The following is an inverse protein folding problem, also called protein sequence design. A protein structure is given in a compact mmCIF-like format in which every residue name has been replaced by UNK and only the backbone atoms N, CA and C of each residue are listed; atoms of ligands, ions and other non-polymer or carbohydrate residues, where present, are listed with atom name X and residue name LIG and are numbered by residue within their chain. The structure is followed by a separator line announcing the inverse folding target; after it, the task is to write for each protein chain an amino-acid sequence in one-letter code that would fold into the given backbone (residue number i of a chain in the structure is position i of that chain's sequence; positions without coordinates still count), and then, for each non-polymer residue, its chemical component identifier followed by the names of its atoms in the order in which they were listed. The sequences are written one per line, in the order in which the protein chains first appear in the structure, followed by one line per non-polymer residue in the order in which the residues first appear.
data_IF_989973076566
#
_entry.id   IF_989973076566
#
_cell.length_a   1.000
_cell.length_b   1.000
_cell.length_c   1.000
_cell.angle_alpha   90.00
_cell.angle_beta   90.00
_cell.angle_gamma   90.00
#
_symmetry.space_group_name_H-M   'P 1'
#
loop_
_entity.id
_entity.type
_entity.pdbx_description
1 polymer ?
#
# COMPACT_ATOMS: atom_id res chain seq x y z
N UNK A 1 -9.08 -17.87 23.00
CA UNK A 1 -10.10 -16.95 22.60
C UNK A 1 -11.67 -17.47 22.83
N UNK A 2 -12.13 -18.72 23.10
CA UNK A 2 -12.83 -19.68 22.74
C UNK A 2 -14.20 -19.38 24.34
N UNK A 3 -13.16 -18.81 25.49
CA UNK A 3 -13.27 -18.25 26.41
C UNK A 3 -14.24 -16.41 26.92
N UNK A 4 -13.38 -15.87 25.51
CA UNK A 4 -13.90 -14.88 25.51
C UNK A 4 -15.20 -14.59 24.75
N UNK A 5 -15.28 -15.65 23.69
CA UNK A 5 -16.64 -15.87 22.68
C UNK A 5 -17.99 -16.01 23.77
N UNK A 6 -17.49 -17.60 24.55
CA UNK A 6 -18.72 -18.00 25.68
C UNK A 6 -18.83 -16.56 26.51
N UNK A 7 -18.34 -15.89 26.86
CA UNK A 7 -18.48 -15.00 27.83
C UNK A 7 -19.41 -14.14 27.37
N UNK A 8 -19.20 -13.21 26.15
CA UNK A 8 -19.68 -12.42 25.43
C UNK A 8 -20.58 -13.05 24.78
N UNK A 9 -20.98 -14.20 24.78
CA UNK A 9 -22.44 -14.60 24.02
C UNK A 9 -23.62 -15.04 24.91
N UNK A 10 -22.62 -15.15 26.28
CA UNK A 10 -23.85 -14.88 28.05
C UNK A 10 -24.55 -13.65 27.62
N UNK A 11 -24.08 -12.66 27.29
CA UNK A 11 -24.53 -10.85 27.14
C UNK A 11 -24.75 -10.05 26.39
N UNK A 12 -24.68 -11.00 25.44
CA UNK A 12 -24.82 -9.82 23.70
C UNK A 12 -25.09 -11.05 22.81
N UNK A 13 -25.98 -10.88 21.20
CA UNK A 13 -26.48 -11.59 20.59
C UNK A 13 -25.44 -12.83 19.66
N UNK A 14 -24.44 -11.57 19.54
CA UNK A 14 -22.97 -12.22 18.27
C UNK A 14 -21.71 -11.10 18.77
N UNK A 15 -20.92 -12.22 18.72
CA UNK A 15 -19.60 -11.76 18.84
C UNK A 15 -18.51 -12.17 18.11
N UNK A 16 -16.98 -11.78 17.95
CA UNK A 16 -16.10 -11.96 17.12
C UNK A 16 -14.29 -11.59 17.63
N UNK A 17 -13.70 -12.62 18.15
CA UNK A 17 -12.28 -12.11 18.87
C UNK A 17 -11.80 -12.56 17.70
N UNK A 18 -10.76 -11.33 17.24
CA UNK A 18 -9.67 -11.51 16.27
C UNK A 18 -8.47 -11.51 17.37
N UNK A 19 -7.58 -12.21 16.87
CA UNK A 19 -6.10 -12.01 17.35
C UNK A 19 -5.06 -12.21 16.57
N UNK A 20 -4.21 -10.75 17.31
CA UNK A 20 -2.70 -10.70 15.46
C UNK A 20 -1.99 -11.42 16.78
N UNK A 21 -0.76 -12.01 16.55
CA UNK A 21 0.52 -12.05 16.83
C UNK A 21 1.67 -11.33 15.98
N UNK A 22 2.31 -10.86 16.22
CA UNK A 22 3.53 -10.26 15.66
C UNK A 22 4.93 -10.58 15.50
N UNK A 23 5.69 -10.94 15.38
CA UNK A 23 7.39 -10.50 15.57
C UNK A 23 8.16 -10.36 14.37
N UNK A 24 8.53 -9.13 14.72
CA UNK A 24 9.22 -8.17 13.64
C UNK A 24 11.13 -7.98 14.18
N UNK A 25 11.71 -7.73 13.27
CA UNK A 25 13.18 -7.55 13.63
C UNK A 25 13.52 -6.66 12.49
N UNK A 26 14.20 -5.81 12.70
CA UNK A 26 14.36 -4.60 11.69
C UNK A 26 16.06 -5.04 11.65
N UNK A 27 16.92 -4.21 10.73
CA UNK A 27 18.19 -4.09 10.93
C UNK A 27 18.41 -2.38 10.01
N UNK A 28 18.81 -1.39 11.08
CA UNK A 28 18.89 -0.05 10.43
C UNK A 28 20.31 0.54 10.00
N UNK A 29 20.46 1.29 8.99
CA UNK A 29 21.73 1.76 8.65
C UNK A 29 21.53 2.98 8.78
N UNK A 30 22.43 3.89 8.95
CA UNK A 30 22.91 5.20 9.08
C UNK A 30 24.16 5.60 8.86
N UNK A 31 24.52 6.67 7.21
CA UNK A 31 25.99 6.77 7.62
C UNK A 31 27.02 5.93 7.01
N UNK A 32 26.47 4.89 5.92
CA UNK A 32 26.53 3.65 5.52
C UNK A 32 27.20 2.76 6.62
N UNK A 33 26.80 3.23 7.67
CA UNK A 33 26.92 1.61 8.64
C UNK A 33 25.80 0.92 9.38
N UNK A 34 26.07 0.17 10.08
CA UNK A 34 24.91 -0.29 10.85
C UNK A 34 24.57 0.84 12.03
N UNK A 35 23.24 1.14 11.80
CA UNK A 35 22.97 2.04 13.36
C UNK A 35 22.21 1.33 14.25
N UNK A 36 21.08 0.41 14.35
CA UNK A 36 20.58 -0.49 15.44
C UNK A 36 20.16 -1.71 14.41
N UNK A 37 19.49 -2.63 15.69
CA UNK A 37 19.05 -3.80 15.28
C UNK A 37 18.00 -3.79 16.44
N UNK A 38 16.71 -3.80 15.98
CA UNK A 38 15.54 -3.88 16.91
C UNK A 38 14.49 -5.25 16.46
N UNK A 39 13.84 -5.48 17.69
CA UNK A 39 13.18 -6.48 17.84
C UNK A 39 11.68 -6.01 18.26
N UNK A 40 10.65 -6.35 17.81
CA UNK A 40 9.36 -6.16 18.02
C UNK A 40 8.56 -7.35 18.60
N UNK A 41 8.18 -7.78 19.10
CA UNK A 41 6.55 -8.93 19.73
C UNK A 41 5.49 -8.31 20.12
N UNK A 42 4.15 -8.30 19.28
CA UNK A 42 2.67 -7.98 19.98
C UNK A 42 1.88 -9.33 19.88
N UNK A 43 1.13 -9.40 20.53
CA UNK A 43 -0.17 -10.46 20.72
C UNK A 43 -0.90 -9.89 21.44
N UNK A 44 -2.10 -9.29 20.27
CA UNK A 44 -3.22 -8.91 20.68
C UNK A 44 -4.38 -9.42 20.46
N UNK A 45 -5.56 -9.19 21.27
CA UNK A 45 -6.83 -9.52 21.24
C UNK A 45 -7.72 -8.59 20.88
N UNK A 46 -8.53 -8.16 19.65
CA UNK A 46 -9.53 -7.34 19.94
C UNK A 46 -11.24 -8.45 19.67
N UNK A 47 -12.12 -7.63 20.68
CA UNK A 47 -13.63 -8.40 20.64
C UNK A 47 -14.38 -7.12 20.29
N UNK A 48 -15.02 -7.63 19.06
CA UNK A 48 -16.24 -6.96 18.33
C UNK A 48 -17.75 -8.06 19.27
N UNK A 49 -18.84 -7.13 19.62
CA UNK A 49 -19.84 -7.77 20.13
C UNK A 49 -21.48 -7.09 19.34
N UNK A 50 -22.44 -7.40 18.59
CA UNK A 50 -23.54 -6.63 18.57
C UNK A 50 -24.53 -7.25 20.04
N UNK A 51 -25.00 -5.98 20.49
CA UNK A 51 -25.56 -5.42 21.91
C UNK A 51 -26.78 -4.62 21.43
N UNK A 52 -27.81 -5.40 21.70
CA UNK A 52 -29.37 -4.75 21.48
C UNK A 52 -29.41 -3.90 19.97
N UNK A 53 -28.69 -4.98 18.58
CA UNK A 53 -28.68 -4.33 17.29
C UNK A 53 -27.08 -3.28 17.36
N UNK A 54 -26.09 -2.94 18.19
CA UNK A 54 -25.24 -2.27 18.42
C UNK A 54 -24.27 -2.55 18.15
N UNK A 55 -22.81 -2.03 17.26
CA UNK A 55 -21.64 -2.70 17.70
C UNK A 55 -21.09 -2.17 19.03
N UNK A 56 -20.53 -3.25 20.24
CA UNK A 56 -19.35 -2.84 20.58
C UNK A 56 -18.26 -3.37 20.45
N UNK A 57 -16.96 -2.82 21.10
CA UNK A 57 -15.75 -3.17 20.67
C UNK A 57 -14.79 -2.60 22.15
N UNK A 58 -13.76 -3.59 22.06
CA UNK A 58 -12.37 -3.21 23.23
C UNK A 58 -11.52 -4.30 22.88
N UNK A 59 -10.30 -3.80 22.97
CA UNK A 59 -9.21 -4.80 22.59
C UNK A 59 -8.23 -4.67 23.85
N UNK A 60 -7.38 -5.83 24.04
CA UNK A 60 -6.23 -5.74 25.01
C UNK A 60 -4.93 -6.28 23.95
N UNK A 61 -3.96 -6.33 24.72
CA UNK A 61 -2.37 -6.47 24.52
C UNK A 61 -1.87 -8.22 25.04
N UNK A 62 -3.04 -8.45 25.97
CA UNK A 62 -2.61 -10.04 26.37
C UNK A 62 -4.44 -10.79 27.13
N UNK A 63 -4.10 -12.11 27.08
CA UNK A 63 -5.57 -12.57 27.41
C UNK A 63 -5.79 -12.52 28.83
N UNK A 64 -5.46 -12.59 29.99
CA UNK A 64 -5.47 -12.28 31.50
C UNK A 64 -6.68 -12.13 31.87
N UNK A 65 -7.22 -11.27 31.06
CA UNK A 65 -8.23 -9.96 31.20
C UNK A 65 -9.69 -10.54 30.80
N UNK A 66 -10.16 -11.56 30.79
CA UNK A 66 -10.94 -11.72 29.41
C UNK A 66 -12.33 -11.12 29.77
N UNK A 67 -12.76 -10.86 30.47
CA UNK A 67 -14.11 -10.30 31.71
C UNK A 67 -13.77 -9.13 30.93
N UNK A 68 -13.55 -8.63 31.30
CA UNK A 68 -13.00 -7.08 31.33
C UNK A 68 -13.13 -6.27 30.11
N UNK A 69 -12.24 -7.09 29.75
CA UNK A 69 -12.96 -6.92 27.92
C UNK A 69 -13.86 -7.21 26.85
N UNK A 70 -14.73 -8.05 27.61
CA UNK A 70 -16.04 -8.55 27.87
C UNK A 70 -16.68 -7.27 28.01
N UNK A 71 -16.68 -7.14 28.82
CA UNK A 71 -17.46 -5.71 30.01
C UNK A 71 -17.13 -4.63 28.94
N UNK A 72 -16.14 -4.42 29.19
CA UNK A 72 -15.52 -2.86 27.67
C UNK A 72 -16.60 -2.66 26.69
N UNK A 73 -16.30 -4.01 26.12
CA UNK A 73 -16.98 -4.20 24.85
C UNK A 73 -18.12 -4.07 24.92
N UNK A 74 -19.51 -4.69 25.76
CA UNK A 74 -20.90 -4.62 26.22
C UNK A 74 -20.95 -3.25 26.46
N UNK A 75 -20.44 -2.41 27.07
CA UNK A 75 -20.12 -0.75 27.66
C UNK A 75 -20.45 0.17 26.43
N UNK A 76 -19.21 -0.36 25.10
CA UNK A 76 -18.96 0.66 24.28
C UNK A 76 -20.36 0.18 23.41
N UNK A 77 -21.09 -0.70 23.51
CA UNK A 77 -22.15 -0.92 22.62
C UNK A 77 -23.45 -0.06 22.16
N UNK A 78 -23.35 0.34 23.25
CA UNK A 78 -24.46 1.78 24.10
C UNK A 78 -23.88 2.96 22.82
N UNK A 79 -23.08 3.28 23.08
CA UNK A 79 -22.29 4.62 22.09
C UNK A 79 -22.04 3.92 20.37
N UNK A 80 -22.03 2.64 20.44
CA UNK A 80 -21.57 2.39 18.93
C UNK A 80 -22.34 2.13 17.48
N UNK A 81 -22.20 2.27 16.61
CA UNK A 81 -23.40 2.58 14.86
C UNK A 81 -24.13 1.38 15.55
N UNK A 82 -25.33 1.33 14.68
CA UNK A 82 -26.32 0.06 14.31
C UNK A 82 -25.63 -1.04 13.44
N UNK A 83 -25.54 -2.15 13.77
CA UNK A 83 -24.75 -3.25 12.84
C UNK A 83 -26.03 -3.41 12.04
N UNK A 84 -25.45 -3.35 10.58
CA UNK A 84 -26.29 -4.36 9.51
C UNK A 84 -26.00 -5.62 9.15
N UNK A 85 -25.38 -5.81 9.88
CA UNK A 85 -24.29 -7.43 9.18
C UNK A 85 -25.00 -8.91 10.15
N UNK A 86 -24.76 -9.63 9.90
CA UNK A 86 -24.58 -10.81 10.85
C UNK A 86 -23.15 -11.52 11.12
N UNK A 87 -22.49 -11.78 11.92
CA UNK A 87 -20.83 -12.54 11.78
C UNK A 87 -21.36 -13.71 10.78
N UNK A 88 -20.39 -13.50 9.89
CA UNK A 88 -19.97 -14.81 8.65
C UNK A 88 -19.34 -15.90 9.38
N UNK A 89 -20.54 -17.17 9.00
CA UNK A 89 -20.36 -18.38 8.83
C UNK A 89 -19.30 -19.09 8.09
N UNK A 90 -18.93 -20.00 9.00
CA UNK A 90 -17.58 -20.75 7.91
C UNK A 90 -17.64 -20.90 6.00
N UNK A 91 -16.77 -20.48 5.52
CA UNK A 91 -16.77 -20.49 3.82
C UNK A 91 -15.53 -20.95 3.59
N UNK A 92 -15.27 -21.57 2.06
CA UNK A 92 -14.54 -22.52 1.57
C UNK A 92 -12.76 -21.16 1.65
N UNK A 93 -11.71 -21.23 1.95
CA UNK A 93 -10.61 -20.24 1.65
C UNK A 93 -9.59 -20.95 1.21
N UNK A 94 -9.69 -20.22 0.23
CA UNK A 94 -8.41 -20.54 -0.64
C UNK A 94 -6.64 -20.41 -0.14
N UNK A 95 -6.23 -21.67 -0.70
CA UNK A 95 -4.61 -21.46 -0.05
C UNK A 95 -3.78 -20.31 -0.50
N UNK A 96 -3.41 -18.95 0.05
CA UNK A 96 -2.52 -17.77 -0.77
C UNK A 96 -0.88 -18.08 -0.28
N UNK A 97 -0.08 -17.94 -1.21
CA UNK A 97 1.48 -17.74 -0.80
C UNK A 97 1.28 -16.40 -0.73
N UNK A 98 1.10 -16.50 0.97
CA UNK A 98 1.21 -15.34 1.61
C UNK A 98 2.74 -15.47 3.00
N UNK A 99 3.19 -16.53 3.30
CA UNK A 99 3.76 -17.25 4.31
C UNK A 99 5.03 -17.76 3.61
N UNK A 100 6.48 -17.89 3.98
CA UNK A 100 8.01 -18.17 3.78
C UNK A 100 8.19 -18.77 5.04
N UNK A 101 8.77 -19.68 5.03
CA UNK A 101 9.55 -19.85 6.04
C UNK A 101 10.80 -19.86 6.01
N UNK A 102 11.54 -19.03 4.88
CA UNK A 102 12.39 -18.49 4.52
C UNK A 102 12.98 -17.58 5.69
N UNK A 103 11.88 -16.03 5.24
CA UNK A 103 11.67 -15.29 6.12
C UNK A 103 11.93 -15.58 7.35
N UNK A 104 11.16 -16.22 7.99
CA UNK A 104 11.50 -16.60 9.92
C UNK A 104 12.23 -16.96 10.11
N UNK A 105 13.42 -17.70 9.32
CA UNK A 105 14.26 -18.45 9.97
C UNK A 105 15.52 -17.50 9.04
N UNK A 106 15.74 -16.52 8.52
CA UNK A 106 16.21 -15.81 8.49
C UNK A 106 17.19 -14.93 9.40
N UNK A 107 18.30 -15.00 9.45
CA UNK A 107 19.24 -14.77 11.10
C UNK A 107 19.82 -13.06 10.61
N UNK A 108 19.83 -12.44 11.36
CA UNK A 108 20.42 -10.76 11.98
C UNK A 108 21.45 -10.43 10.98
N UNK A 109 22.46 -11.44 10.61
CA UNK A 109 23.46 -11.53 10.25
C UNK A 109 23.72 -11.38 8.68
N UNK A 110 22.71 -12.36 8.26
CA UNK A 110 22.13 -12.28 7.04
C UNK A 110 21.95 -11.15 6.40
N UNK A 111 20.90 -10.63 7.42
CA UNK A 111 20.26 -9.41 6.75
C UNK A 111 21.38 -7.88 7.04
N UNK A 112 22.22 -8.45 8.01
CA UNK A 112 23.11 -7.08 8.12
C UNK A 112 23.96 -7.12 6.88
N UNK A 113 24.59 -8.66 6.85
CA UNK A 113 25.59 -8.91 5.63
C UNK A 113 24.76 -8.03 4.07
N UNK A 114 23.70 -8.37 4.15
CA UNK A 114 22.74 -8.18 2.89
C UNK A 114 22.78 -6.27 2.66
N UNK A 115 22.61 -5.75 3.82
CA UNK A 115 22.27 -4.12 3.91
C UNK A 115 23.82 -3.58 3.44
N UNK A 116 24.74 -4.29 4.04
CA UNK A 116 26.24 -3.88 3.89
C UNK A 116 26.83 -3.90 2.55
N UNK A 117 25.96 -5.09 1.93
CA UNK A 117 26.45 -5.33 0.69
C UNK A 117 25.89 -3.94 -0.54
N UNK A 118 24.79 -4.32 -0.31
CA UNK A 118 23.89 -3.25 -1.05
C UNK A 118 25.19 -1.70 -0.64
N UNK A 119 25.10 -1.23 0.39
CA UNK A 119 25.84 -0.22 0.54
C UNK A 119 27.50 0.23 -0.26
N UNK A 120 28.09 -0.96 0.16
CA UNK A 120 29.33 -0.93 -0.38
C UNK A 120 29.17 -1.16 -1.78
N UNK A 121 28.19 -1.80 -2.77
CA UNK A 121 27.92 -1.69 -3.93
C UNK A 121 27.69 -0.17 -5.09
N UNK A 122 27.12 0.61 -3.83
CA UNK A 122 26.79 2.03 -4.56
C UNK A 122 28.11 2.78 -4.00
N UNK A 123 28.40 2.97 -3.03
CA UNK A 123 29.66 3.65 -2.07
C UNK A 123 31.16 3.41 -3.00
N UNK A 124 31.60 2.10 -3.64
CA UNK A 124 32.96 1.86 -4.31
C UNK A 124 32.46 2.32 -5.44
N UNK A 125 31.49 2.92 -6.08
CA UNK A 125 31.64 3.72 -7.17
C UNK A 125 31.24 5.16 -7.17
N UNK A 126 30.59 5.74 -6.05
CA UNK A 126 29.57 6.75 -5.82
C UNK A 126 30.18 7.15 -4.35
N UNK A 127 31.30 7.32 -3.78
CA UNK A 127 31.95 7.03 -2.73
C UNK A 127 31.51 8.46 -1.71
N UNK A 128 30.91 9.75 -2.64
CA UNK A 128 30.91 10.55 -2.27
C UNK A 128 29.20 10.65 -1.22
N UNK A 129 28.08 9.42 -1.52
CA UNK A 129 27.32 8.88 -1.21
C UNK A 129 27.07 8.67 0.07
N UNK A 130 26.31 8.70 0.84
CA UNK A 130 25.65 8.67 2.47
C UNK A 130 24.48 7.53 2.13
N UNK A 131 24.36 6.68 2.48
CA UNK A 131 23.34 5.72 2.22
C UNK A 131 22.79 5.63 3.48
N UNK A 132 21.58 5.32 4.15
CA UNK A 132 20.63 4.90 5.46
C UNK A 132 19.20 4.10 4.44
N UNK A 133 19.09 3.48 5.51
CA UNK A 133 17.88 2.36 4.97
C UNK A 133 17.27 1.66 6.20
N UNK A 134 16.47 0.30 5.69
CA UNK A 134 16.38 -0.59 6.64
C UNK A 134 15.71 -1.92 6.01
N UNK A 135 16.39 -3.02 6.83
CA UNK A 135 15.22 -4.05 6.24
C UNK A 135 14.60 -4.68 7.01
N UNK A 136 13.49 -5.11 7.05
CA UNK A 136 12.60 -5.46 7.95
C UNK A 136 12.15 -6.75 7.53
N UNK A 137 12.55 -8.09 8.26
CA UNK A 137 11.51 -9.15 8.75
C UNK A 137 10.38 -9.36 9.87
N UNK A 138 9.59 -10.10 9.09
CA UNK A 138 7.94 -9.86 10.03
C UNK A 138 7.51 -11.28 9.79
N UNK A 139 6.41 -12.15 10.97
CA UNK A 139 6.07 -13.35 10.85
C UNK A 139 4.94 -12.99 11.78
N UNK A 140 3.91 -12.78 11.13
CA UNK A 140 2.16 -12.50 11.58
C UNK A 140 1.51 -13.95 11.84
N UNK A 141 0.51 -14.18 12.71
CA UNK A 141 0.16 -15.12 13.17
C UNK A 141 -1.49 -14.38 12.91
N UNK A 142 -2.69 -14.90 12.43
CA UNK A 142 -3.80 -14.33 12.94
C UNK A 142 -4.71 -15.42 13.07
N UNK A 143 -5.84 -15.26 13.94
CA UNK A 143 -6.82 -16.22 14.17
C UNK A 143 -8.19 -14.96 14.51
N UNK A 144 -9.44 -15.50 13.64
CA UNK A 144 -10.46 -15.25 14.22
C UNK A 144 -11.76 -15.89 14.41
N UNK A 145 -12.67 -15.91 15.19
CA UNK A 145 -13.50 -16.81 15.52
C UNK A 145 -14.86 -16.01 16.29
N UNK A 146 -15.88 -16.17 15.57
CA UNK A 146 -17.31 -15.62 15.60
C UNK A 146 -18.49 -16.89 16.22
N UNK A 147 -19.46 -15.68 16.55
CA UNK A 147 -20.50 -16.46 17.19
C UNK A 147 -21.12 -17.89 15.90
N UNK A 148 -21.13 -17.39 14.78
CA UNK A 148 -21.68 -17.97 13.63
C UNK A 148 -20.82 -19.31 13.64
N UNK A 149 -20.18 -19.47 14.32
CA UNK A 149 -19.09 -21.06 13.94
C UNK A 149 -17.67 -20.84 13.07
N UNK A 150 -17.27 -19.31 12.94
CA UNK A 150 -16.21 -19.31 12.04
C UNK A 150 -15.03 -19.43 13.29
N UNK A 151 -13.93 -19.84 12.54
CA UNK A 151 -12.75 -20.56 13.16
C UNK A 151 -11.43 -20.37 12.19
N UNK A 152 -10.97 -18.97 12.19
CA UNK A 152 -9.94 -19.44 10.87
C UNK A 152 -8.38 -18.68 11.31
N UNK A 153 -7.57 -19.61 10.90
CA UNK A 153 -6.41 -19.07 11.58
C UNK A 153 -5.13 -19.15 9.93
N UNK A 154 -4.90 -18.39 10.05
CA UNK A 154 -3.09 -17.93 8.76
C UNK A 154 -2.04 -17.10 9.53
N UNK A 155 -0.73 -17.54 8.65
CA UNK A 155 0.35 -17.11 9.04
C UNK A 155 0.72 -16.21 7.42
N UNK A 156 1.45 -15.40 8.00
CA UNK A 156 1.90 -14.79 7.43
C UNK A 156 3.39 -14.29 7.54
N UNK A 157 4.48 -13.74 6.37
CA UNK A 157 5.23 -13.13 6.54
C UNK A 157 5.67 -11.69 5.37
N UNK A 158 6.69 -10.82 5.97
CA UNK A 158 6.67 -10.01 5.10
C UNK A 158 8.48 -10.02 5.12
N UNK A 159 8.92 -9.83 4.09
CA UNK A 159 10.59 -9.11 3.88
C UNK A 159 10.55 -7.54 2.85
N UNK A 160 11.36 -6.99 3.43
CA UNK A 160 11.19 -5.53 2.78
C UNK A 160 12.82 -4.98 3.19
N UNK A 161 13.34 -4.38 1.99
CA UNK A 161 14.60 -3.57 1.66
C UNK A 161 14.26 -2.55 1.17
N UNK A 162 14.93 -1.14 2.13
CA UNK A 162 14.63 0.13 1.58
C UNK A 162 16.05 0.86 1.71
N UNK A 163 16.29 1.33 0.66
CA UNK A 163 18.09 2.12 0.97
C UNK A 163 17.74 3.40 0.06
N UNK A 164 18.10 4.42 1.01
CA UNK A 164 18.18 6.09 0.71
C UNK A 164 19.56 6.61 0.14
N UNK A 165 20.16 6.74 -0.95
CA UNK A 165 21.56 7.48 -0.99
C UNK A 165 21.43 9.09 -1.10
N UNK A 166 22.15 9.58 -0.29
CA UNK A 166 21.57 11.05 -0.39
C UNK A 166 23.16 11.60 -0.39
N UNK A 167 23.44 12.46 -1.38
CA UNK A 167 24.76 13.57 -1.31
C UNK A 167 24.10 14.54 -0.98
N UNK A 168 24.84 15.58 -0.34
CA UNK A 168 24.88 16.76 0.00
C UNK A 168 25.72 17.86 -0.87
N UNK A 169 25.38 18.54 -1.80
CA UNK A 169 25.75 19.51 -2.88
C UNK A 169 25.81 21.04 -1.98
N UNK A 170 27.01 22.15 -2.95
CA UNK A 170 26.82 23.17 -2.70
C UNK A 170 25.35 23.59 -2.57
N UNK A 171 24.54 23.80 -3.90
CA UNK A 171 23.35 24.35 -4.14
C UNK A 171 22.22 22.81 -3.98
N UNK A 172 22.29 22.51 -2.61
CA UNK A 172 21.24 21.45 -1.87
C UNK A 172 21.87 20.17 -1.88
N UNK A 173 20.64 19.07 -1.89
CA UNK A 173 21.04 17.85 -2.10
C UNK A 173 20.96 17.07 -3.33
N UNK A 174 21.02 15.88 -3.49
CA UNK A 174 20.75 14.64 -4.11
C UNK A 174 20.23 13.18 -3.30
N UNK A 175 18.50 13.27 -2.81
CA UNK A 175 17.99 12.16 -2.12
C UNK A 175 17.92 10.68 -3.65
N UNK A 176 18.31 9.89 -3.30
CA UNK A 176 17.89 8.56 -4.10
C UNK A 176 17.11 7.25 -3.99
N UNK A 177 15.55 7.38 -3.29
CA UNK A 177 15.33 6.19 -2.25
C UNK A 177 14.89 4.81 -3.67
N UNK A 178 14.94 3.87 -3.15
CA UNK A 178 14.47 2.58 -3.59
C UNK A 178 14.70 1.57 -2.74
N UNK A 179 13.45 0.56 -2.94
CA UNK A 179 13.21 -0.23 -2.23
C UNK A 179 12.54 -1.71 -2.87
N UNK A 180 11.85 -3.05 -2.18
CA UNK A 180 11.57 -3.76 -2.12
C UNK A 180 10.46 -4.52 -1.43
N UNK A 181 9.36 -5.19 -1.71
CA UNK A 181 8.87 -5.42 -0.36
C UNK A 181 7.79 -6.86 -0.62
N UNK A 182 7.56 -8.10 0.06
CA UNK A 182 6.96 -8.94 -0.31
C UNK A 182 6.61 -10.41 0.87
N UNK A 183 6.02 -11.30 0.80
CA UNK A 183 5.86 -11.78 1.61
C UNK A 183 6.85 -13.14 1.60
N UNK A 184 7.85 -13.31 0.55
CA UNK A 184 9.13 -14.16 -0.18
C UNK A 184 9.70 -13.39 0.36
N UNK A 185 11.18 -14.58 0.67
CA UNK A 185 12.74 -13.79 1.09
C UNK A 185 13.32 -13.67 -0.98
N UNK A 186 13.88 -12.62 -0.47
CA UNK A 186 14.04 -12.47 -1.86
C UNK A 186 15.66 -11.31 -1.72
N UNK A 187 17.30 -11.87 -1.81
CA UNK A 187 17.92 -11.14 -1.52
C UNK A 187 17.65 -9.70 -2.82
N UNK A 188 17.54 -8.48 -2.01
CA UNK A 188 17.32 -7.20 -2.75
C UNK A 188 18.54 -6.27 -3.04
N UNK A 189 19.81 -6.80 -2.50
CA UNK A 189 21.18 -5.16 -2.35
C UNK A 189 21.36 -5.68 -3.57
N UNK A 190 21.45 -6.54 -4.51
CA UNK A 190 21.94 -6.04 -6.04
C UNK A 190 21.38 -5.36 -6.42
N UNK A 191 20.40 -5.51 -6.46
CA UNK A 191 18.91 -4.70 -7.39
C UNK A 191 18.92 -3.58 -6.96
N UNK A 192 18.74 -3.18 -5.53
CA UNK A 192 18.53 -1.99 -5.15
C UNK A 192 19.59 -1.37 -5.42
N UNK A 193 21.36 -1.64 -4.96
CA UNK A 193 21.85 -1.07 -5.44
C UNK A 193 22.56 -0.34 -7.33
N UNK A 194 21.97 -1.25 -8.09
CA UNK A 194 21.99 -0.91 -9.19
C UNK A 194 20.65 0.11 -9.93
N UNK A 195 19.45 0.08 -9.50
CA UNK A 195 18.74 1.04 -9.68
C UNK A 195 19.23 2.24 -9.14
N UNK A 196 19.54 2.36 -7.68
CA UNK A 196 19.90 3.76 -7.21
C UNK A 196 21.07 4.20 -8.07
N UNK A 197 22.44 3.68 -8.16
CA UNK A 197 23.60 3.80 -9.35
C UNK A 197 22.87 4.26 -10.51
N UNK A 198 21.75 3.64 -11.32
CA UNK A 198 21.35 4.12 -12.72
C UNK A 198 20.53 5.46 -12.21
N UNK A 199 20.03 5.73 -10.83
CA UNK A 199 19.50 6.83 -11.27
C UNK A 199 20.69 7.97 -10.31
N UNK A 200 21.49 7.95 -9.68
CA UNK A 200 22.56 9.02 -9.98
C UNK A 200 23.39 9.27 -11.08
N UNK A 201 23.29 8.05 -11.85
CA UNK A 201 23.82 8.59 -12.96
C UNK A 201 23.00 9.61 -14.39
N UNK A 202 21.54 9.22 -14.11
CA UNK A 202 20.34 10.29 -15.04
C UNK A 202 20.62 10.97 -14.33
N UNK A 203 20.93 11.58 -12.41
CA UNK A 203 20.67 12.85 -11.80
C UNK A 203 22.51 13.40 -11.90
N UNK A 204 23.43 12.68 -12.38
CA UNK A 204 24.85 13.87 -12.79
C UNK A 204 24.90 15.22 -12.39
N UNK A 205 23.57 15.37 -13.82
CA UNK A 205 23.79 17.15 -14.26
C UNK A 205 21.76 17.30 -14.00
N UNK A 206 21.99 18.84 -13.76
CA UNK A 206 21.02 19.52 -12.96
C UNK A 206 20.47 20.19 -14.19
N UNK A 207 19.36 20.61 -14.88
CA UNK A 207 18.89 20.96 -15.80
C UNK A 207 17.18 21.85 -15.57
N UNK A 208 16.75 22.66 -15.62
CA UNK A 208 16.29 23.72 -15.90
C UNK A 208 15.14 23.27 -16.74
N UNK A 209 13.76 23.10 -16.23
CA UNK A 209 12.35 23.43 -16.89
C UNK A 209 11.51 24.69 -16.34
N UNK A 210 11.45 25.13 -17.10
CA UNK A 210 10.09 26.60 -17.44
C UNK A 210 9.02 26.10 -16.38
N UNK A 211 8.41 27.09 -15.69
CA UNK A 211 6.84 26.77 -15.21
C UNK A 211 6.31 26.48 -16.52
N UNK A 212 5.16 25.20 -16.28
CA UNK A 212 4.00 25.14 -18.00
C UNK A 212 3.67 23.94 -17.84
N UNK A 213 3.52 23.66 -18.66
CA UNK A 213 2.56 22.09 -18.67
C UNK A 213 3.54 21.25 -19.60
N UNK A 214 3.29 19.83 -19.11
CA UNK A 214 4.61 19.20 -19.83
C UNK A 214 3.67 18.18 -19.91
N UNK A 215 4.10 17.20 -21.29
CA UNK A 215 3.94 15.48 -21.57
C UNK A 215 4.60 14.94 -20.19
N UNK A 216 3.84 13.96 -19.64
CA UNK A 216 4.77 13.17 -17.99
C UNK A 216 4.35 12.04 -18.32
N UNK A 217 5.55 11.32 -17.65
CA UNK A 217 6.34 10.04 -17.44
C UNK A 217 5.62 9.57 -15.67
N UNK A 218 4.69 8.79 -14.99
CA UNK A 218 4.69 8.82 -14.03
C UNK A 218 5.49 7.46 -13.87
N UNK A 219 6.78 6.95 -13.05
CA UNK A 219 7.46 5.85 -12.73
C UNK A 219 6.26 4.74 -11.62
N UNK A 220 6.79 3.10 -11.69
CA UNK A 220 5.63 2.72 -10.89
C UNK A 220 6.04 3.64 -9.40
N UNK A 221 7.06 4.67 -8.70
CA UNK A 221 7.46 4.47 -8.11
C UNK A 221 6.53 5.81 -7.50
N UNK A 222 5.97 7.03 -8.79
CA UNK A 222 5.34 7.86 -8.61
C UNK A 222 3.87 7.46 -8.60
N UNK A 223 3.68 6.80 -9.37
CA UNK A 223 2.13 6.35 -9.93
C UNK A 223 1.23 6.36 -8.02
N UNK A 224 1.57 5.66 -6.97
CA UNK A 224 0.98 5.47 -5.86
C UNK A 224 0.53 7.12 -5.61
N UNK A 225 0.90 8.28 -5.64
CA UNK A 225 0.87 9.67 -5.98
C UNK A 225 -0.98 9.59 -6.33
N UNK A 226 -0.74 9.42 -7.75
CA UNK A 226 -2.22 8.91 -8.49
C UNK A 226 -3.10 8.10 -8.16
N UNK A 227 -2.98 6.86 -7.48
CA UNK A 227 -3.29 5.73 -7.23
C UNK A 227 -4.12 6.32 -5.62
N UNK A 228 -3.48 6.54 -4.88
CA UNK A 228 -4.36 7.02 -3.60
C UNK A 228 -5.35 8.01 -3.53
N UNK A 229 -5.51 8.79 -4.53
CA UNK A 229 -7.17 9.19 -4.51
C UNK A 229 -8.11 8.30 -5.31
N UNK A 230 -7.66 7.59 -5.89
CA UNK A 230 -8.69 6.27 -6.29
C UNK A 230 -8.87 5.21 -5.48
N UNK A 231 -8.12 4.94 -4.86
CA UNK A 231 -7.89 4.30 -2.66
C UNK A 231 -9.30 4.29 -2.40
N UNK A 232 -9.21 5.73 -1.98
CA UNK A 232 -10.08 7.05 -1.43
C UNK A 232 -11.65 6.82 -2.16
N UNK A 233 -11.29 7.27 -3.05
CA UNK A 233 -12.76 7.78 -4.20
C UNK A 233 -13.32 6.20 -4.30
N UNK A 234 -13.00 4.60 -4.27
CA UNK A 234 -13.78 3.73 -4.73
C UNK A 234 -13.85 3.17 -2.77
N UNK A 235 -13.46 3.54 -2.28
CA UNK A 235 -14.02 3.19 -0.55
C UNK A 235 -15.16 3.08 0.02
N UNK A 236 -16.10 2.04 -0.11
CA UNK A 236 -17.06 2.04 0.35
C UNK A 236 -17.97 2.72 1.32
N UNK A 237 -16.99 2.93 2.49
CA UNK A 237 -17.72 3.76 3.57
C UNK A 237 -17.46 5.43 3.39
N UNK A 238 -16.62 6.05 2.45
CA UNK A 238 -16.83 6.98 1.70
C UNK A 238 -17.99 7.69 0.43
N UNK A 239 -18.21 6.30 -0.12
CA UNK A 239 -19.28 6.34 -1.04
C UNK A 239 -20.36 6.38 -0.01
N UNK A 240 -20.69 5.12 0.92
CA UNK A 240 -21.78 4.86 1.96
C UNK A 240 -22.17 6.32 2.67
N UNK A 241 -20.84 7.73 3.03
CA UNK A 241 -20.87 8.77 3.34
C UNK A 241 -21.59 9.75 2.74
N UNK A 242 -21.33 9.66 1.02
CA UNK A 242 -21.50 10.55 0.46
C UNK A 242 -20.39 11.56 -0.13
N UNK A 243 -19.33 10.76 0.04
CA UNK A 243 -17.85 12.03 0.61
C UNK A 243 -17.42 11.91 -0.73
N UNK A 244 -17.15 10.48 -1.47
CA UNK A 244 -16.74 10.09 -2.72
C UNK A 244 -17.27 10.67 -3.86
N UNK A 245 -15.74 11.10 -4.78
CA UNK A 245 -16.53 11.91 -5.98
C UNK A 245 -16.97 10.85 -7.03
N UNK A 246 -17.35 9.71 -7.03
CA UNK A 246 -17.42 8.04 -7.41
C UNK A 246 -18.93 7.77 -6.78
N UNK A 247 -19.29 8.82 -6.30
CA UNK A 247 -21.26 8.48 -5.95
C UNK A 247 -21.90 8.17 -7.18
N UNK A 248 -22.36 7.40 -7.34
CA UNK A 248 -23.28 6.98 -8.60
C UNK A 248 -22.50 6.80 -9.94
N UNK A 249 -21.07 6.09 -9.69
CA UNK A 249 -20.45 5.91 -10.93
C UNK A 249 -20.10 4.34 -11.28
N UNK A 250 -20.73 4.00 -10.69
CA UNK A 250 -20.56 2.23 -11.45
C UNK A 250 -21.74 2.52 -12.71
N UNK A 251 -20.92 1.72 -13.76
CA UNK A 251 -20.92 1.73 -14.73
C UNK A 251 -20.78 2.78 -15.98
N UNK A 252 -20.30 3.55 -15.14
CA UNK A 252 -19.31 5.09 -16.09
C UNK A 252 -17.93 5.03 -16.13
N UNK A 253 -17.49 5.40 -17.38
CA UNK A 253 -16.33 5.41 -17.65
C UNK A 253 -15.67 6.92 -16.41
N UNK A 254 -14.62 6.56 -15.94
CA UNK A 254 -13.91 7.02 -15.07
C UNK A 254 -12.63 7.86 -15.32
N UNK A 255 -11.92 6.93 -16.18
CA UNK A 255 -10.22 7.08 -16.59
C UNK A 255 -10.66 6.68 -18.26
N UNK A 256 -9.44 6.77 -18.51
CA UNK A 256 -9.13 6.41 -20.29
C UNK A 256 -9.06 4.90 -20.15
N UNK A 257 -9.96 4.67 -21.06
CA UNK A 257 -10.19 2.95 -21.84
C UNK A 257 -9.02 2.27 -21.68
N UNK A 258 -7.32 2.55 -21.35
CA UNK A 258 -6.68 1.81 -21.90
C UNK A 258 -6.21 1.44 -20.18
N UNK A 259 -6.68 2.59 -19.19
CA UNK A 259 -6.57 1.82 -17.73
C UNK A 259 -7.28 0.80 -17.32
N UNK A 260 -6.83 -0.34 -16.62
CA UNK A 260 -7.59 -1.06 -15.85
C UNK A 260 -6.74 -1.65 -14.52
N UNK A 261 -7.95 -1.88 -13.71
CA UNK A 261 -7.19 -1.87 -12.40
C UNK A 261 -7.97 -2.70 -11.65
N UNK A 262 -7.67 -3.84 -11.25
CA UNK A 262 -8.28 -4.92 -10.04
C UNK A 262 -7.41 -4.58 -8.43
N UNK A 263 -7.94 -5.17 -7.80
CA UNK A 263 -7.65 -5.34 -6.38
C UNK A 263 -7.72 -6.67 -5.85
N UNK A 264 -6.38 -7.58 -5.29
CA UNK A 264 -5.86 -8.91 -5.92
C UNK A 264 -5.39 -9.37 -4.72
N UNK A 265 -6.29 -9.73 -3.40
CA UNK A 265 -5.98 -10.35 -2.13
C UNK A 265 -5.43 -11.88 -2.76
N UNK A 266 -5.27 -12.63 -3.52
CA UNK A 266 -4.73 -14.01 -3.91
C UNK A 266 -3.51 -13.62 -4.42
N UNK A 267 -3.30 -12.30 -5.09
CA UNK A 267 -1.76 -12.24 -5.75
C UNK A 267 -0.72 -13.17 -4.58
N UNK A 268 0.25 -13.65 -5.46
CA UNK A 268 1.27 -14.94 -4.99
C UNK A 268 2.16 -13.80 -4.00
N UNK A 269 2.95 -14.40 -3.01
CA UNK A 269 3.95 -13.16 -2.31
C UNK A 269 3.80 -11.74 -2.02
N UNK A 270 2.55 -11.07 -2.93
CA UNK A 270 2.34 -9.93 -2.42
C UNK A 270 2.15 -9.26 -0.68
N UNK A 271 2.53 -8.56 -0.35
CA UNK A 271 2.35 -7.72 0.66
C UNK A 271 0.73 -7.35 1.16
N UNK A 272 -0.17 -6.96 0.48
CA UNK A 272 -1.73 -7.31 0.44
C UNK A 272 -2.30 -8.94 0.85
N UNK A 273 -1.58 -9.57 0.59
CA UNK A 273 -2.06 -10.89 -0.01
C UNK A 273 -2.09 -11.84 1.62
N UNK A 274 -3.25 -12.33 1.84
CA UNK A 274 -4.35 -12.80 2.50
C UNK A 274 -5.09 -14.00 2.39
N UNK A 275 -5.35 -15.34 2.92
CA UNK A 275 -7.03 -16.11 2.48
C UNK A 275 -8.06 -15.45 3.13
N UNK A 276 -8.24 -14.77 3.97
CA UNK A 276 -9.47 -14.01 4.54
C UNK A 276 -9.03 -12.62 5.15
N UNK A 277 -9.89 -11.72 4.63
CA UNK A 277 -9.98 -10.48 5.28
C UNK A 277 -10.03 -10.43 6.58
N UNK A 278 -9.97 -9.04 7.00
CA UNK A 278 -10.25 -8.47 9.07
C UNK A 278 -11.56 -8.70 9.63
N UNK A 279 -12.28 -9.51 8.86
CA UNK A 279 -13.85 -10.10 9.15
C UNK A 279 -13.70 -11.57 9.12
N UNK A 280 -13.31 -12.10 8.06
CA UNK A 280 -13.02 -13.48 8.05
C UNK A 280 -13.64 -14.15 6.61
N UNK A 281 -13.71 -12.86 5.43
CA UNK A 281 -14.38 -13.01 4.37
C UNK A 281 -13.29 -13.91 3.44
N UNK A 282 -13.85 -14.76 2.88
CA UNK A 282 -12.16 -15.33 1.60
C UNK A 282 -12.38 -14.02 0.93
N UNK A 283 -10.76 -14.13 0.57
CA UNK A 283 -10.19 -13.32 -0.02
C UNK A 283 -10.50 -13.59 -1.31
N UNK A 284 -10.24 -12.64 -2.27
CA UNK A 284 -11.13 -12.47 -3.91
C UNK A 284 -9.83 -11.59 -4.71
N UNK A 285 -9.89 -11.69 -5.86
CA UNK A 285 -9.93 -10.70 -6.88
C UNK A 285 -11.28 -10.14 -7.09
N UNK A 286 -11.16 -8.52 -7.32
CA UNK A 286 -12.35 -7.31 -7.15
C UNK A 286 -11.85 -6.67 -8.55
N UNK A 287 -12.62 -6.91 -9.56
CA UNK A 287 -12.35 -5.69 -10.93
C UNK A 287 -12.54 -4.44 -10.45
N UNK A 288 -11.74 -3.35 -10.35
CA UNK A 288 -12.31 -2.04 -9.92
C UNK A 288 -13.03 -0.93 -10.73
N UNK A 289 -11.75 -1.25 -12.26
CA UNK A 289 -11.55 -0.50 -13.26
C UNK A 289 -11.68 -1.67 -14.86
N UNK A 290 -12.45 -1.40 -15.26
CA UNK A 290 -12.52 -2.18 -16.77
C UNK A 290 -12.39 -1.06 -17.73
N UNK A 291 -11.72 -1.11 -18.72
CA UNK A 291 -11.93 -0.35 -19.96
C UNK A 291 -11.88 1.19 -19.60
N UNK A 292 -12.00 1.55 -18.70
CA UNK A 292 -11.97 2.92 -17.75
C UNK A 292 -13.15 3.26 -17.00
N UNK A 293 -13.96 1.98 -17.32
CA UNK A 293 -15.46 1.86 -16.57
C UNK A 293 -15.15 1.22 -15.17
N UNK A 294 -15.87 1.84 -14.06
CA UNK A 294 -15.83 1.87 -12.42
C UNK A 294 -16.74 0.64 -12.80
N UNK A 295 -16.14 -0.66 -12.31
CA UNK A 295 -17.15 -1.91 -11.72
C UNK A 295 -17.63 -2.16 -10.42
N UNK A 296 -16.40 -2.09 -9.59
CA UNK A 296 -17.23 -1.91 -8.12
C UNK A 296 -16.19 -1.11 -7.35
N UNK A 297 -16.94 -0.95 -5.99
CA UNK A 297 -16.50 -0.25 -4.36
C UNK A 297 -15.96 -1.54 -3.88
N UNK A 298 -14.96 -1.31 -2.89
CA UNK A 298 -14.76 -1.90 -2.02
C UNK A 298 -15.16 -2.02 -0.52
N UNK A 299 -15.81 -2.98 -0.32
CA UNK A 299 -16.84 -3.14 1.00
C UNK A 299 -16.33 -4.03 2.15
N UNK A 300 -16.33 -3.45 3.57
CA UNK A 300 -16.52 -4.41 4.73
C UNK A 300 -17.67 -4.92 4.89
N UNK A 301 -17.87 -5.62 5.49
CA UNK A 301 -19.46 -6.28 6.33
C UNK A 301 -20.62 -5.17 6.45
N UNK A 302 -20.00 -4.44 7.09
CA UNK A 302 -20.81 -3.05 7.77
C UNK A 302 -21.12 -2.17 6.48
N UNK A 303 -20.40 -2.07 5.66
CA UNK A 303 -20.06 -0.86 4.48
C UNK A 303 -21.30 -1.36 3.44
N UNK A 304 -20.93 -2.79 3.27
CA UNK A 304 -21.46 -3.32 2.12
C UNK A 304 -23.32 -3.76 2.48
N UNK A 305 -23.18 -4.14 3.30
CA UNK A 305 -25.05 -3.98 4.17
C UNK A 305 -25.77 -2.86 3.95
N UNK A 306 -25.35 -1.60 4.46
CA UNK A 306 -25.39 -0.37 3.89
C UNK A 306 -25.82 0.03 3.00
N UNK A 307 -25.30 -0.48 2.08
CA UNK A 307 -25.01 -0.54 0.61
C UNK A 307 -25.84 -0.91 -0.42
N UNK A 308 -26.51 -2.06 0.51
CA UNK A 308 -27.29 -3.50 -0.07
C UNK A 308 -26.49 -3.97 -1.27
N UNK A 309 -25.31 -3.95 -0.81
CA UNK A 309 -24.19 -4.83 -1.32
C UNK A 309 -23.78 -6.27 -0.71
N UNK A 310 -22.46 -6.98 -1.30
CA UNK A 310 -22.40 -7.69 -0.64
C UNK A 310 -20.63 -7.41 -0.31
N UNK A 311 -20.00 -7.97 0.95
CA UNK A 311 -18.48 -7.59 0.87
C UNK A 311 -17.64 -8.01 -0.17
N UNK A 312 -16.39 -7.27 -0.69
CA UNK A 312 -15.59 -7.68 -1.45
C UNK A 312 -14.18 -8.35 -0.86
N UNK A 313 -14.28 -8.53 0.58
CA UNK A 313 -13.48 -9.55 1.24
C UNK A 313 -12.12 -8.18 1.46
N UNK A 314 -12.38 -7.03 1.53
CA UNK A 314 -11.64 -5.27 1.61
C UNK A 314 -11.75 -5.53 3.45
N UNK A 315 -11.96 -5.82 4.39
CA UNK A 315 -12.01 -5.58 5.67
C UNK A 315 -10.86 -5.89 6.14
N UNK A 316 -9.59 -4.44 6.29
CA UNK A 316 -8.78 -4.44 7.46
C UNK A 316 -8.54 -3.65 8.46
N UNK A 317 -7.85 -4.07 9.38
CA UNK A 317 -7.59 -3.91 10.93
C UNK A 317 -6.71 -4.49 11.37
N UNK A 318 -6.20 -3.71 12.54
CA UNK A 318 -5.55 -4.34 13.75
C UNK A 318 -6.48 -4.88 14.53
N UNK A 319 -5.79 -5.86 15.59
CA UNK A 319 -6.36 -6.07 16.54
C UNK A 319 -7.26 -4.76 17.57
N UNK A 320 -6.71 -3.98 17.34
CA UNK A 320 -7.10 -2.64 18.66
C UNK A 320 -8.09 -1.58 17.50
N UNK A 321 -8.53 -2.11 16.18
CA UNK A 321 -9.51 -1.44 15.83
C UNK A 321 -10.79 -1.85 15.36
N UNK A 322 -11.64 -1.50 14.94
CA UNK A 322 -12.85 -1.61 13.88
C UNK A 322 -12.44 -2.00 12.52
N UNK A 323 -12.72 -2.97 11.78
CA UNK A 323 -12.71 -3.20 10.40
C UNK A 323 -13.14 -2.12 9.79
N UNK A 324 -12.39 -1.93 8.50
CA UNK A 324 -12.90 -0.82 7.49
C UNK A 324 -13.34 -1.18 6.32
N UNK A 325 -13.19 -0.46 5.02
CA UNK A 325 -12.88 -1.20 3.70
C UNK A 325 -11.12 -0.81 3.29
N UNK A 326 -10.72 -1.41 2.86
CA UNK A 326 -9.21 -0.79 2.36
C UNK A 326 -8.79 -1.58 1.12
N UNK A 327 -8.16 -1.24 0.08
CA UNK A 327 -7.76 -2.29 -0.91
C UNK A 327 -6.28 -3.53 -0.17
N UNK A 328 -6.31 -4.34 -0.86
CA UNK A 328 -5.14 -5.55 -0.72
C UNK A 328 -4.16 -5.15 -1.46
N UNK A 329 -3.98 -6.07 -2.63
CA UNK A 329 -2.89 -5.11 -3.42
C UNK A 329 -3.82 -4.31 -4.88
N UNK A 330 -3.91 -3.40 -4.95
CA UNK A 330 -3.88 -3.17 -6.29
C UNK A 330 -3.29 -3.02 -7.29
N UNK A 331 -3.83 -3.22 -8.16
CA UNK A 331 -3.15 -3.86 -9.29
C UNK A 331 -3.73 -3.11 -10.43
N UNK A 332 -2.81 -2.18 -11.35
CA UNK A 332 -2.83 -1.24 -12.48
C UNK A 332 -2.09 -2.04 -13.45
N UNK A 333 -3.13 -3.07 -14.53
CA UNK A 333 -2.57 -3.77 -15.40
C UNK A 333 -1.76 -2.88 -16.17
N UNK A 334 -0.68 -3.80 -16.72
CA UNK A 334 0.65 -3.56 -17.88
C UNK A 334 -0.01 -3.16 -19.09
N UNK A 335 0.62 -2.33 -19.59
CA UNK A 335 -0.19 -2.06 -21.33
C UNK A 335 1.51 -2.74 -21.71
N UNK A 336 1.09 -2.12 -23.13
CA UNK A 336 2.57 -2.97 -24.50
C UNK A 336 3.54 -1.86 -24.64
N UNK A 337 3.77 -0.63 -24.27
CA UNK A 337 4.66 0.40 -24.07
C UNK A 337 6.23 0.31 -23.22
N UNK A 338 6.92 0.18 -23.78
CA UNK A 338 8.36 0.26 -23.10
C UNK A 338 8.75 1.68 -22.66
N UNK A 339 9.35 1.95 -21.61
CA UNK A 339 9.55 3.38 -21.02
C UNK A 339 10.63 3.63 -21.90
N UNK A 340 11.02 3.32 -22.92
CA UNK A 340 12.16 3.85 -23.80
C UNK A 340 11.23 4.38 -25.11
N UNK A 341 10.26 3.35 -24.95
CA UNK A 341 9.30 4.22 -26.51
C UNK A 341 8.55 5.30 -26.01
N UNK A 342 8.02 5.19 -24.71
CA UNK A 342 7.35 6.34 -24.22
C UNK A 342 8.20 7.69 -24.02
N UNK A 343 9.43 7.27 -23.56
CA UNK A 343 10.65 8.36 -23.69
C UNK A 343 10.70 9.02 -25.16
N UNK A 344 10.58 8.38 -26.10
CA UNK A 344 10.76 8.59 -27.42
C UNK A 344 9.84 9.67 -28.16
N UNK A 345 8.85 9.46 -26.99
CA UNK A 345 7.21 9.92 -28.19
C UNK A 345 7.45 11.14 -27.53
N UNK A 346 8.31 11.75 -26.27
CA UNK A 346 8.32 12.67 -25.42
C UNK A 346 9.42 13.90 -26.30
N UNK A 347 8.98 15.01 -26.97
CA UNK A 347 9.40 16.09 -27.95
C UNK A 347 9.85 17.30 -26.59
N UNK A 348 8.81 17.53 -25.57
CA UNK A 348 9.40 17.94 -24.19
C UNK A 348 8.57 17.85 -23.15
N UNK A 349 9.04 16.94 -22.38
CA UNK A 349 8.34 16.42 -21.42
C UNK A 349 9.33 16.53 -19.31
N UNK A 350 8.45 15.68 -18.65
CA UNK A 350 9.48 15.34 -17.30
C UNK A 350 9.04 14.08 -17.39
N UNK A 351 9.75 13.27 -16.44
CA UNK A 351 9.82 11.85 -15.91
C UNK A 351 9.66 12.18 -14.38
N UNK A 352 8.52 11.85 -13.53
CA UNK A 352 8.49 12.15 -12.35
C UNK A 352 8.77 10.85 -11.50
N UNK A 353 9.50 10.79 -10.70
CA UNK A 353 10.14 8.88 -10.80
C UNK A 353 10.05 9.45 -8.68
N UNK A 354 10.31 10.41 -8.37
CA UNK A 354 10.04 10.47 -6.28
C UNK A 354 9.78 12.12 -6.16
N UNK A 355 8.71 11.64 -5.05
CA UNK A 355 8.07 13.12 -4.64
C UNK A 355 8.12 13.10 -3.21
N UNK A 356 8.16 14.63 -2.82
CA UNK A 356 8.39 14.91 -1.43
C UNK A 356 6.77 15.59 -0.78
N UNK A 357 6.27 15.18 -0.01
CA UNK A 357 4.86 15.64 0.66
C UNK A 357 3.59 15.17 -0.14
N UNK A 358 3.53 13.69 -0.26
CA UNK A 358 2.74 12.69 -1.08
C UNK A 358 1.76 13.40 0.04
N UNK A 359 0.48 13.32 -0.07
CA UNK A 359 -0.80 13.66 0.78
C UNK A 359 -0.91 15.18 0.81
N UNK A 360 -0.07 15.82 0.85
CA UNK A 360 -0.61 17.39 0.76
C UNK A 360 -1.64 17.76 -0.84
N UNK A 361 -2.60 18.24 -0.15
CA UNK A 361 -3.81 18.70 -1.04
C UNK A 361 -5.01 18.05 -0.94
N UNK A 362 -6.30 17.76 -1.48
CA UNK A 362 -7.26 16.95 -1.14
C UNK A 362 -8.05 15.64 -1.83
N UNK A 363 -7.05 14.63 -1.78
CA UNK A 363 -6.79 13.15 -1.73
C UNK A 363 -7.93 12.88 -2.05
N UNK A 364 -8.99 13.11 -1.76
CA UNK A 364 -10.52 12.44 -1.86
C UNK A 364 -11.13 13.32 -3.44
N UNK A 365 -10.75 14.36 -3.74
CA UNK A 365 -11.34 15.48 -4.84
C UNK A 365 -10.14 15.10 -5.83
N UNK A 366 -9.02 14.48 -5.75
CA UNK A 366 -8.01 14.02 -6.95
C UNK A 366 -7.08 15.05 -6.69
N UNK A 367 -6.75 15.96 -5.69
CA UNK A 367 -6.43 17.29 -5.99
C UNK A 367 -5.18 17.10 -5.71
N UNK A 368 -3.80 17.17 -5.84
CA UNK A 368 -2.31 17.28 -5.69
C UNK A 368 -1.55 17.96 -5.90
N UNK A 369 -0.59 18.57 -5.33
CA UNK A 369 0.29 19.86 -5.67
C UNK A 369 1.28 19.21 -4.71
N UNK A 370 2.32 18.60 -5.43
CA UNK A 370 3.87 18.26 -4.65
C UNK A 370 5.38 18.52 -5.04
N UNK A 371 6.15 18.39 -4.07
CA UNK A 371 7.35 18.81 -4.66
C UNK A 371 8.09 17.58 -5.05
N UNK A 372 8.72 17.77 -6.11
CA UNK A 372 9.95 17.04 -7.33
C UNK A 372 10.96 16.88 -6.49
N UNK A 373 11.39 15.56 -5.87
CA UNK A 373 12.77 15.07 -4.98
C UNK A 373 13.52 14.88 -6.16
N UNK A 374 13.00 13.80 -6.95
CA UNK A 374 13.68 12.87 -8.38
C UNK A 374 13.01 13.20 -9.43
N UNK A 375 12.87 13.10 -10.43
CA UNK A 375 12.53 13.58 -11.72
C UNK A 375 13.80 14.44 -12.58
N UNK A 376 13.11 14.10 -14.39
CA UNK A 376 14.32 14.13 -15.12
C UNK A 376 13.52 14.99 -16.42
N UNK A 377 14.15 15.99 -16.27
CA UNK A 377 13.55 16.62 -17.96
C UNK A 377 13.94 15.53 -19.44
N UNK A 378 12.76 15.64 -19.95
CA UNK A 378 12.81 14.85 -21.25
C UNK A 378 12.61 15.52 -22.45
N UNK A 379 13.61 15.69 -23.69
CA UNK A 379 13.65 16.61 -24.93
C UNK A 379 14.00 16.13 -25.32
N UNK A 380 13.31 16.00 -26.94
CA UNK A 380 13.32 15.03 -27.96
C UNK A 380 13.93 13.98 -28.00
N UNK A 381 12.96 13.14 -27.14
CA UNK A 381 13.19 11.63 -27.26
C UNK A 381 14.32 11.36 -25.83
N UNK A 382 15.28 12.11 -25.10
CA UNK A 382 16.23 11.59 -24.24
C UNK A 382 16.11 12.44 -23.22
N UNK A 383 16.48 12.21 -21.95
CA UNK A 383 17.09 12.74 -21.05
C UNK A 383 17.76 13.24 -20.55
N UNK A 384 17.82 14.83 -20.50
CA UNK A 384 18.42 15.51 -20.54
C UNK A 384 19.15 15.92 -19.21
N UNK A 385 19.06 15.82 -17.86
CA UNK A 385 19.16 15.70 -16.64
C UNK A 385 18.10 15.68 -15.58
N UNK A 386 18.64 15.78 -14.37
CA UNK A 386 17.85 15.87 -13.18
C UNK A 386 16.83 17.35 -13.32
N UNK A 387 15.58 17.63 -13.18
CA UNK A 387 15.01 18.72 -12.78
C UNK A 387 15.38 19.07 -11.01
N UNK A 388 15.90 20.46 -10.90
CA UNK A 388 15.46 21.00 -8.92
C UNK A 388 14.40 21.87 -8.78
N UNK A 389 13.71 21.62 -7.64
CA UNK A 389 13.25 23.11 -7.28
C UNK A 389 11.84 22.77 -8.14
N UNK A 390 11.36 21.96 -8.27
CA UNK A 390 10.12 21.73 -8.77
C UNK A 390 9.04 21.66 -8.67
N UNK A 391 7.47 22.11 -8.29
CA UNK A 391 6.68 21.48 -7.97
C UNK A 391 5.72 21.26 -8.96
N UNK A 392 4.94 19.52 -8.88
CA UNK A 392 4.15 19.23 -9.95
C UNK A 392 2.74 18.97 -9.50
N UNK A 393 1.62 19.29 -9.81
CA UNK A 393 0.53 19.85 -9.53
C UNK A 393 -0.79 19.26 -10.54
N UNK A 394 -1.77 18.85 -10.26
CA UNK A 394 -2.87 18.17 -11.05
C UNK A 394 -4.07 17.65 -10.08
N UNK A 395 -5.04 17.01 -11.02
CA UNK A 395 -6.21 16.41 -10.76
C UNK A 395 -6.25 14.87 -10.70
N UNK A 396 -5.59 14.07 -10.18
CA UNK A 396 -5.45 12.44 -10.05
C UNK A 396 -6.71 11.69 -11.30
N UNK A 397 -7.63 11.90 -11.48
CA UNK A 397 -9.02 11.93 -11.75
C UNK A 397 -9.01 12.26 -13.38
N UNK A 398 -8.24 13.47 -13.53
CA UNK A 398 -8.20 13.96 -14.93
C UNK A 398 -6.94 13.32 -15.36
N UNK A 399 -5.78 13.40 -15.17
CA UNK A 399 -4.75 12.75 -15.45
C UNK A 399 -4.78 11.16 -15.68
N UNK A 400 -5.81 10.62 -14.85
CA UNK A 400 -6.09 9.24 -15.30
C UNK A 400 -6.88 8.90 -16.68
N UNK A 401 -7.55 10.07 -16.85
CA UNK A 401 -8.39 10.09 -18.09
C UNK A 401 -7.75 10.59 -19.11
N UNK A 402 -6.22 11.10 -19.44
CA UNK A 402 -5.37 11.69 -20.08
C UNK A 402 -4.06 10.79 -20.17
N UNK A 403 -4.23 9.46 -19.98
CA UNK A 403 -3.28 8.64 -20.49
C UNK A 403 -3.07 8.08 -21.70
N UNK A 404 -1.76 8.45 -22.13
CA UNK A 404 -1.01 8.31 -23.86
C UNK A 404 -0.92 6.57 -23.88
N UNK A 405 0.04 6.46 -22.72
CA UNK A 405 -0.11 5.08 -22.51
C UNK A 405 0.62 4.57 -21.68
N UNK A 406 0.44 3.28 -21.31
CA UNK A 406 0.52 2.12 -19.98
C UNK A 406 2.07 1.35 -20.18
N UNK A 407 2.40 1.35 -19.08
CA UNK A 407 3.57 0.59 -19.43
C UNK A 407 3.44 -0.98 -19.31
N UNK A 408 4.28 -1.88 -19.88
CA UNK A 408 4.71 -3.44 -19.71
C UNK A 408 5.16 -3.82 -18.63
N UNK A 409 6.30 -2.92 -17.85
CA UNK A 409 6.78 -3.65 -17.06
C UNK A 409 6.01 -3.13 -15.90
N UNK A 410 5.64 -3.48 -14.67
CA UNK A 410 4.68 -3.38 -13.50
C UNK A 410 5.89 -3.65 -12.38
N UNK A 411 6.15 -2.72 -11.38
CA UNK A 411 6.52 -3.61 -9.51
C UNK A 411 5.54 -3.28 -8.74
N UNK A 412 5.88 -3.89 -7.54
CA UNK A 412 5.33 -3.45 -6.77
C UNK A 412 5.47 -2.48 -5.46
N UNK A 413 5.04 -1.12 -5.54
CA UNK A 413 5.69 -0.28 -4.54
C UNK A 413 4.88 -0.33 -3.16
N UNK A 414 5.15 -1.37 -2.39
CA UNK A 414 4.27 -1.56 -1.01
C UNK A 414 3.29 -2.84 -1.65
N UNK A 415 1.86 -2.00 -1.13
CA UNK A 415 1.15 -2.90 -1.63
C UNK A 415 0.14 -2.32 -3.73
N UNK A 416 0.59 -1.15 -3.91
CA UNK A 416 0.69 -1.27 -5.46
C UNK A 416 1.53 -1.44 -6.53
N UNK A 417 1.57 -2.24 -7.43
CA UNK A 417 1.56 -2.85 -8.54
C UNK A 417 1.33 -2.49 -9.64
N UNK A 418 2.34 -1.24 -10.23
CA UNK A 418 1.81 -0.41 -11.12
C UNK A 418 3.03 -0.35 -12.13
N UNK A 419 2.40 -0.21 -13.69
CA UNK A 419 3.74 -0.07 -14.29
C UNK A 419 3.63 1.76 -14.63
N UNK A 420 4.60 2.23 -15.03
CA UNK A 420 5.17 3.66 -15.51
C UNK A 420 3.82 3.83 -16.33
N UNK A 421 3.18 5.10 -16.27
CA UNK A 421 2.05 5.69 -17.23
C UNK A 421 2.38 7.05 -17.51
N UNK A 422 2.45 7.26 -19.00
CA UNK A 422 2.65 7.87 -19.71
C UNK A 422 1.59 9.07 -20.06
N UNK A 423 1.29 10.15 -19.14
CA UNK A 423 -0.04 11.25 -19.44
C UNK A 423 0.41 12.08 -20.65
N UNK A 424 -0.31 12.75 -21.09
CA UNK A 424 -0.87 14.13 -21.88
C UNK A 424 -0.06 15.30 -21.20
N UNK A 425 -0.58 15.62 -19.79
CA UNK A 425 -0.47 17.10 -19.43
C UNK A 425 -0.05 17.03 -17.83
N UNK A 426 0.61 17.25 -16.95
CA UNK A 426 0.61 17.80 -15.80
C UNK A 426 1.49 19.51 -15.74
N UNK A 427 1.01 19.89 -14.72
CA UNK A 427 1.80 20.97 -14.22
C UNK A 427 2.72 20.88 -13.80
N UNK A 428 3.53 21.82 -14.28
CA UNK A 428 5.18 21.87 -13.43
C UNK A 428 4.81 23.42 -13.20
N UNK A 429 5.23 23.31 -11.56
CA UNK A 429 5.57 25.40 -10.88
C UNK A 429 6.79 25.08 -10.87
N UNK A 430 7.99 26.63 -10.31
CA UNK A 430 9.17 26.49 -10.21
C UNK A 430 9.22 27.66 -9.35
#
# INVERSE_FOLDING_TARGET
MEKILEIALSKAQEAEVYRVRKQVTTVKFQANRIKSIDSLFEDGVGLRVIKGGRIGFSSANNLKDARNLVDRALSSSQFGQKAYFHFPSPAEVLSVQCFDPQVSSLKVEDMVEEGERAISLITEQEPQFSCEGELEKAEFEVRILNSSGLDESYKKTEYAFFLYAFLAKEEGFLGIEEGESGCSYQEYSSLIAERILKAIDLAKNNVKIPPGSYRAIFTSKAMPLLLQSLKSGINGKLVQKKSSPLVEKIGKPIVCPVVNILDDGLFPFALGSRPIDGEGIPSRRTQIIKDGVLKNFIYDLQTASMMKSESTANATRSYNSLPSPSTTNLILEPGDASLEEMIKDIKEGIIVDQVIGSGQGNELTGEFSVNLDLGYKVEEGKIKGRVKDVMISGNAYKLLNKVIAVGKEARFVGTVKTPPVYFEKVTVAG
#
